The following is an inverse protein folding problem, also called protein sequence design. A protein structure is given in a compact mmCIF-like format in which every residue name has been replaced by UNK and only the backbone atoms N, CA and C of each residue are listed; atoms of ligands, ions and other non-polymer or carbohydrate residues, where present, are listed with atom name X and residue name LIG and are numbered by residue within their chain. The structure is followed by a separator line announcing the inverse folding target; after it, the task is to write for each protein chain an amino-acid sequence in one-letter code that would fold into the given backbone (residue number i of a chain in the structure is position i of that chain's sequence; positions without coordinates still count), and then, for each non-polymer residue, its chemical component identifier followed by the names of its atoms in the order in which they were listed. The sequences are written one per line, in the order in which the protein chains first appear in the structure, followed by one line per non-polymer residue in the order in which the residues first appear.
data_IF_334330151369
#
_entry.id   IF_334330151369
#
_cell.length_a   1.000
_cell.length_b   1.000
_cell.length_c   1.000
_cell.angle_alpha   90.00
_cell.angle_beta   90.00
_cell.angle_gamma   90.00
#
_symmetry.space_group_name_H-M   'P 1'
#
loop_
_entity.id
_entity.type
_entity.pdbx_description
1 polymer ?
#
# COMPACT_ATOMS: atom_id res chain seq x y z
N UNK A 1 -6.44 -26.91 -6.45
CA UNK A 1 -6.79 -25.61 -7.38
C UNK A 1 -6.00 -25.70 -8.49
N UNK A 2 -6.15 -25.43 -9.61
CA UNK A 2 -5.08 -25.21 -10.95
C UNK A 2 -5.82 -23.65 -10.95
N UNK A 3 -4.72 -22.76 -11.48
CA UNK A 3 -5.10 -21.53 -11.79
C UNK A 3 -4.68 -20.87 -13.23
N UNK A 4 -5.61 -20.58 -13.81
CA UNK A 4 -5.29 -20.62 -15.34
C UNK A 4 -4.36 -19.14 -15.52
N UNK A 5 -3.25 -18.86 -16.40
CA UNK A 5 -2.97 -17.87 -16.87
C UNK A 5 -3.46 -16.82 -17.08
N UNK A 6 -2.78 -15.54 -17.12
CA UNK A 6 -4.03 -14.63 -17.36
C UNK A 6 -4.58 -14.50 -19.28
N UNK A 7 -5.09 -13.68 -19.47
CA UNK A 7 -5.21 -14.09 -20.74
C UNK A 7 -6.29 -15.69 -21.12
N UNK A 8 -5.76 -16.99 -20.31
CA UNK A 8 -6.72 -17.95 -20.71
C UNK A 8 -8.11 -18.04 -20.31
N UNK A 9 -8.84 -18.97 -20.73
CA UNK A 9 -10.26 -19.43 -19.91
C UNK A 9 -10.08 -20.02 -18.80
N UNK A 10 -10.75 -19.24 -17.57
CA UNK A 10 -10.61 -19.60 -16.13
C UNK A 10 -9.22 -18.87 -15.26
N UNK A 11 -8.67 -17.82 -16.04
CA UNK A 11 -8.19 -17.26 -15.32
C UNK A 11 -8.99 -16.18 -13.65
N UNK A 12 -8.33 -15.82 -12.94
CA UNK A 12 -8.90 -15.07 -11.22
C UNK A 12 -8.84 -13.85 -11.66
N UNK A 13 -8.18 -13.01 -12.42
CA UNK A 13 -8.20 -11.74 -12.94
C UNK A 13 -8.26 -11.85 -14.51
N UNK A 14 -9.33 -10.79 -15.08
CA UNK A 14 -8.44 -10.20 -16.08
C UNK A 14 -8.04 -8.64 -16.06
N UNK A 15 -7.04 -8.53 -16.57
CA UNK A 15 -5.69 -7.51 -16.57
C UNK A 15 -6.21 -6.48 -17.74
N UNK A 16 -6.55 -4.82 -17.48
CA UNK A 16 -6.64 -4.40 -18.53
C UNK A 16 -5.32 -4.15 -19.15
N UNK A 17 -5.61 -3.79 -20.26
CA UNK A 17 -4.22 -3.34 -21.43
C UNK A 17 -3.29 -2.37 -20.69
N UNK A 18 -3.56 -1.52 -20.17
CA UNK A 18 -3.15 -0.40 -19.65
C UNK A 18 -3.06 0.49 -17.78
N UNK A 19 -2.74 0.12 -16.82
CA UNK A 19 -2.79 0.97 -15.46
C UNK A 19 -2.08 2.08 -15.72
N UNK A 20 -2.69 3.45 -15.23
CA UNK A 20 -2.20 4.58 -14.83
C UNK A 20 -1.61 4.74 -13.69
N UNK A 21 -1.58 6.10 -13.30
CA UNK A 21 -0.86 6.53 -11.92
C UNK A 21 -2.34 6.71 -10.92
N UNK A 22 -2.41 6.65 -9.43
CA UNK A 22 -3.32 6.79 -9.15
C UNK A 22 -3.38 7.97 -7.82
N UNK A 23 -3.37 9.37 -8.56
CA UNK A 23 -3.19 10.64 -8.09
C UNK A 23 -4.34 10.98 -7.34
N UNK A 24 -4.49 11.86 -6.37
CA UNK A 24 -5.44 12.78 -5.79
C UNK A 24 -6.74 11.71 -5.52
N UNK A 25 -6.72 10.48 -5.50
CA UNK A 25 -7.71 9.58 -5.46
C UNK A 25 -8.59 8.97 -7.18
N UNK A 26 -7.74 9.72 -8.45
CA UNK A 26 -7.78 9.59 -9.20
C UNK A 26 -7.46 8.56 -10.67
N UNK A 27 -7.55 8.22 -11.57
CA UNK A 27 -6.57 7.64 -12.09
C UNK A 27 -6.18 8.07 -13.07
N UNK A 28 -4.95 8.92 -13.75
CA UNK A 28 -4.43 9.65 -14.23
C UNK A 28 -3.15 9.43 -15.06
N UNK A 29 -3.28 9.37 -16.64
CA UNK A 29 -2.17 9.06 -17.30
C UNK A 29 -0.97 9.70 -16.95
N UNK A 30 0.20 9.02 -17.45
CA UNK A 30 1.26 9.33 -17.51
C UNK A 30 1.35 10.80 -18.00
N UNK A 31 2.51 11.89 -17.60
CA UNK A 31 2.25 13.18 -18.50
C UNK A 31 2.72 13.03 -19.41
N UNK A 32 3.83 12.28 -20.09
CA UNK A 32 4.58 12.09 -21.19
C UNK A 32 3.60 10.83 -21.73
N UNK A 33 2.74 10.20 -21.15
CA UNK A 33 1.73 8.94 -22.32
C UNK A 33 2.81 8.07 -22.11
N UNK A 34 3.92 7.48 -21.62
CA UNK A 34 5.05 6.20 -22.11
C UNK A 34 4.21 5.53 -20.63
N UNK A 35 4.26 4.23 -21.24
CA UNK A 35 4.20 2.72 -20.66
C UNK A 35 5.27 2.24 -20.89
N UNK A 36 5.27 1.12 -19.64
CA UNK A 36 6.59 0.22 -19.67
C UNK A 36 5.47 -1.36 -19.79
N UNK A 37 5.76 -2.44 -20.41
CA UNK A 37 5.67 -3.92 -20.28
C UNK A 37 5.79 -4.21 -18.88
N UNK A 38 4.57 -5.14 -18.70
CA UNK A 38 4.98 -5.85 -17.17
C UNK A 38 4.77 -7.23 -17.54
N UNK A 39 6.11 -8.24 -17.88
CA UNK A 39 5.92 -9.66 -18.04
C UNK A 39 6.38 -10.19 -16.75
N UNK A 40 4.91 -11.12 -16.81
CA UNK A 40 5.08 -12.17 -15.62
C UNK A 40 6.80 -13.43 -15.91
N UNK A 41 7.36 -13.36 -14.50
CA UNK A 41 8.49 -14.72 -14.62
C UNK A 41 7.90 -15.83 -14.80
N UNK A 42 6.15 -16.16 -14.66
CA UNK A 42 5.99 -17.52 -14.54
C UNK A 42 6.19 -18.09 -15.91
N UNK A 43 6.05 -17.66 -17.45
CA UNK A 43 6.12 -17.69 -18.76
C UNK A 43 6.90 -16.65 -19.66
N UNK A 44 7.29 -15.40 -19.29
CA UNK A 44 7.90 -14.91 -19.99
C UNK A 44 6.91 -13.67 -20.71
N UNK A 45 5.54 -13.66 -20.38
CA UNK A 45 4.91 -13.18 -21.31
C UNK A 45 4.40 -12.00 -20.48
N UNK A 46 4.24 -10.72 -21.80
CA UNK A 46 3.50 -9.71 -21.36
C UNK A 46 2.08 -9.78 -20.99
N UNK A 47 1.71 -9.57 -19.73
CA UNK A 47 0.47 -9.65 -19.53
C UNK A 47 -0.50 -8.34 -19.46
N UNK A 48 0.74 -7.01 -18.92
CA UNK A 48 -0.39 -5.82 -19.10
C UNK A 48 1.34 -4.72 -19.33
N UNK A 49 0.47 -3.92 -19.12
CA UNK A 49 1.39 -2.24 -18.92
C UNK A 49 1.24 -1.57 -18.01
N UNK A 50 2.39 -0.45 -17.47
CA UNK A 50 1.65 0.39 -16.22
C UNK A 50 3.00 1.43 -16.69
N UNK A 51 2.00 2.75 -16.26
CA UNK A 51 2.48 4.10 -16.67
C UNK A 51 4.07 4.20 -15.74
N UNK A 52 5.17 4.96 -17.46
CA UNK A 52 6.56 5.34 -17.17
C UNK A 52 6.35 6.82 -16.47
N UNK A 53 6.13 6.70 -15.38
CA UNK A 53 5.97 7.98 -14.85
C UNK A 53 7.78 9.05 -14.86
N UNK A 54 7.64 10.65 -14.62
CA UNK A 54 8.32 11.09 -14.67
C UNK A 54 8.38 11.66 -13.63
N UNK A 55 9.67 12.96 -13.93
CA UNK A 55 9.40 13.76 -12.54
C UNK A 55 8.04 14.44 -12.52
N UNK A 56 7.69 15.00 -13.44
CA UNK A 56 6.03 16.44 -13.42
C UNK A 56 5.13 14.84 -12.74
N UNK A 57 4.82 13.69 -13.16
CA UNK A 57 4.12 12.70 -12.13
C UNK A 57 4.43 12.73 -10.95
N UNK A 58 5.32 12.83 -10.55
CA UNK A 58 6.04 12.52 -8.94
C UNK A 58 5.15 14.33 -8.20
N UNK A 59 5.62 15.30 -9.20
CA UNK A 59 5.01 16.27 -8.64
C UNK A 59 3.77 16.64 -8.37
N UNK A 60 3.08 15.67 -9.25
CA UNK A 60 1.38 16.06 -9.15
C UNK A 60 1.05 15.14 -7.77
N UNK A 61 1.71 14.26 -7.61
CA UNK A 61 1.78 12.83 -6.63
C UNK A 61 2.04 13.97 -5.22
N UNK A 62 2.85 14.77 -4.58
CA UNK A 62 3.51 15.41 -3.72
C UNK A 62 2.39 16.42 -3.57
N UNK A 63 2.31 17.16 -4.46
CA UNK A 63 0.81 17.87 -4.66
C UNK A 63 -0.53 18.15 -3.79
N UNK A 64 -0.57 16.27 -4.38
CA UNK A 64 -2.21 15.92 -3.94
C UNK A 64 -1.24 15.62 -3.02
N UNK A 65 -0.62 14.66 -2.14
CA UNK A 65 -0.09 14.32 -0.83
C UNK A 65 -0.52 15.47 -0.01
N UNK A 66 0.55 16.97 -0.10
CA UNK A 66 0.40 17.63 0.50
C UNK A 66 -0.80 18.33 0.91
N UNK A 67 -1.58 18.50 -0.09
CA UNK A 67 -2.82 18.97 -0.02
C UNK A 67 -3.92 18.26 0.68
N UNK A 68 -3.60 17.25 1.20
CA UNK A 68 -4.52 15.49 1.65
C UNK A 68 -3.90 16.24 3.75
N UNK A 69 -2.76 16.09 3.72
CA UNK A 69 -1.71 16.28 4.82
C UNK A 69 -2.47 16.68 6.30
N UNK A 70 -2.74 18.05 6.14
CA UNK A 70 -3.20 18.56 6.98
C UNK A 70 -4.84 18.61 7.61
N UNK A 71 -5.79 17.73 6.71
CA UNK A 71 -6.68 17.23 6.94
C UNK A 71 -6.36 15.83 7.63
N UNK A 72 -5.60 15.17 7.01
CA UNK A 72 -5.50 13.64 7.98
C UNK A 72 -5.01 13.81 9.19
N UNK A 73 -3.67 14.43 9.39
CA UNK A 73 -2.91 14.57 9.86
C UNK A 73 -3.98 15.17 11.62
N UNK A 74 -5.21 16.28 11.33
CA UNK A 74 -6.20 16.43 12.23
C UNK A 74 -7.13 15.03 12.59
N UNK A 75 -7.24 14.25 11.77
CA UNK A 75 -8.38 13.23 11.92
C UNK A 75 -7.62 12.72 12.82
N UNK A 76 -8.78 11.98 14.33
CA UNK A 76 -8.50 10.75 15.16
C UNK A 76 -8.23 9.75 15.72
N UNK A 77 -7.30 9.42 15.81
CA UNK A 77 -6.25 8.29 15.94
C UNK A 77 -7.16 7.20 15.95
N UNK A 78 -8.69 7.11 16.50
CA UNK A 78 -9.33 6.22 16.20
C UNK A 78 -9.93 5.84 15.67
N UNK A 79 -9.98 7.13 14.85
CA UNK A 79 -10.60 7.00 13.10
C UNK A 79 -9.53 6.44 12.27
N UNK A 80 -8.30 7.05 12.14
CA UNK A 80 -7.70 6.56 11.36
C UNK A 80 -7.11 4.83 11.68
N UNK A 81 -7.25 4.30 12.88
CA UNK A 81 -7.53 2.85 12.85
C UNK A 81 -8.62 2.24 12.48
N UNK A 82 -9.92 3.05 12.16
CA UNK A 82 -10.54 2.47 11.59
C UNK A 82 -10.88 2.42 10.22
N UNK A 83 -9.82 3.15 9.67
CA UNK A 83 -9.84 2.75 7.84
C UNK A 83 -8.51 2.36 7.90
N UNK A 84 -7.74 1.88 8.67
CA UNK A 84 -6.86 0.68 8.36
C UNK A 84 -7.54 -0.28 8.77
N UNK A 85 -8.51 -0.82 9.69
CA UNK A 85 -9.15 -2.02 9.90
C UNK A 85 -10.50 -2.19 8.70
N UNK A 86 -11.06 -1.40 7.95
CA UNK A 86 -11.52 -1.38 6.52
C UNK A 86 -10.65 -1.98 5.74
N UNK A 87 -9.70 -1.18 5.42
CA UNK A 87 -8.58 -1.72 4.60
C UNK A 87 -8.38 -3.39 4.86
N UNK A 88 -7.69 -3.98 5.74
CA UNK A 88 -7.74 -4.98 5.94
C UNK A 88 -9.05 -5.99 5.48
N UNK A 89 -10.01 -5.58 6.55
CA UNK A 89 -10.98 -6.34 5.49
C UNK A 89 -11.58 -6.47 4.40
N UNK A 90 -11.03 -4.66 3.58
CA UNK A 90 -11.37 -5.46 2.07
C UNK A 90 -10.20 -6.04 1.41
N UNK A 91 -8.88 -5.98 2.20
CA UNK A 91 -8.55 -7.29 1.62
C UNK A 91 -8.21 -8.59 1.80
N UNK A 92 -8.66 -8.97 3.00
CA UNK A 92 -9.41 -10.22 3.35
C UNK A 92 -10.52 -10.54 2.65
N UNK A 93 -11.67 -9.75 2.14
CA UNK A 93 -12.67 -10.44 1.48
C UNK A 93 -12.21 -10.26 -0.41
N UNK A 94 -11.05 -10.17 -0.43
CA UNK A 94 -10.17 -10.23 -1.79
C UNK A 94 -9.28 -11.50 -1.60
N UNK A 95 -8.71 -12.06 -0.61
CA UNK A 95 -7.43 -12.69 -0.64
C UNK A 95 -6.90 -13.65 -1.43
N UNK A 96 -7.90 -14.18 -2.36
CA UNK A 96 -7.66 -15.08 -3.75
C UNK A 96 -6.89 -14.44 -4.79
N UNK A 97 -8.00 -13.69 -4.66
CA UNK A 97 -7.74 -12.54 -6.49
C UNK A 97 -6.65 -12.11 -6.26
N UNK A 98 -6.22 -10.96 -4.89
CA UNK A 98 -4.42 -10.47 -4.45
C UNK A 98 -3.43 -11.86 -4.15
N UNK A 99 -3.66 -12.65 -4.41
CA UNK A 99 -2.47 -13.91 -3.84
C UNK A 99 -2.38 -14.38 -5.69
N UNK A 100 -3.38 -14.40 -6.38
CA UNK A 100 -3.33 -14.70 -7.37
C UNK A 100 -2.54 -13.30 -8.43
N UNK A 101 -2.63 -12.45 -7.95
CA UNK A 101 -2.46 -11.16 -8.74
C UNK A 101 -0.51 -10.99 -8.10
N UNK A 102 -0.21 -11.27 -7.13
CA UNK A 102 1.15 -11.12 -6.49
C UNK A 102 1.72 -12.59 -7.07
N UNK A 103 1.30 -13.30 -7.45
CA UNK A 103 1.79 -14.76 -8.12
C UNK A 103 2.00 -14.54 -9.63
N UNK A 104 1.08 -14.04 -9.75
CA UNK A 104 1.98 -13.26 -11.58
C UNK A 104 2.67 -12.71 -12.16
N UNK A 105 2.62 -11.69 -10.91
CA UNK A 105 3.76 -10.28 -10.60
C UNK A 105 4.87 -10.50 -10.81
N UNK A 106 5.11 -11.13 -9.88
CA UNK A 106 6.42 -11.48 -8.84
C UNK A 106 7.19 -13.24 -9.40
N UNK A 107 6.35 -14.19 -9.56
CA UNK A 107 6.28 -15.60 -10.11
C UNK A 107 6.21 -16.08 -8.76
N UNK A 108 6.29 -16.30 -7.94
CA UNK A 108 6.04 -16.71 -6.14
C UNK A 108 5.15 -17.68 -6.34
N UNK A 109 5.25 -18.99 -5.30
CA UNK A 109 4.35 -19.95 -5.73
C UNK A 109 3.06 -19.57 -5.41
N UNK A 110 1.96 -19.83 -6.04
CA UNK A 110 0.67 -19.52 -5.51
C UNK A 110 -0.21 -19.97 -3.68
N UNK A 111 0.55 -20.97 -3.41
CA UNK A 111 0.94 -21.34 -1.89
C UNK A 111 1.61 -20.39 -1.12
N UNK A 112 2.27 -20.37 -1.65
CA UNK A 112 3.19 -19.12 -0.47
C UNK A 112 1.98 -17.72 -0.50
N UNK A 113 1.80 -17.09 -1.29
CA UNK A 113 0.74 -15.84 -1.96
C UNK A 113 -0.61 -15.86 -1.03
N UNK A 114 -1.10 -17.26 -0.84
CA UNK A 114 -2.27 -17.43 -0.06
C UNK A 114 -2.44 -17.77 0.99
N UNK A 115 -1.15 -18.44 1.71
CA UNK A 115 -1.25 -18.74 3.02
C UNK A 115 -0.08 -17.71 3.86
N UNK A 116 0.95 -17.38 3.20
CA UNK A 116 2.14 -16.36 3.89
C UNK A 116 1.42 -14.80 4.07
N UNK A 117 2.16 -14.36 2.53
CA UNK A 117 2.01 -12.95 2.04
C UNK A 117 0.77 -12.22 2.03
N UNK A 118 -0.40 -12.53 1.39
CA UNK A 118 -1.25 -12.18 1.40
C UNK A 118 -2.24 -11.96 3.31
N UNK A 119 -2.61 -13.07 4.00
CA UNK A 119 -2.53 -13.19 5.29
C UNK A 119 -1.54 -12.45 6.26
N UNK A 120 -0.33 -12.04 6.21
CA UNK A 120 0.52 -11.25 6.48
C UNK A 120 0.42 -9.90 6.07
N UNK A 121 0.18 -9.42 5.32
CA UNK A 121 -0.21 -8.00 4.53
C UNK A 121 -1.33 -7.32 5.03
N UNK A 122 -2.70 -8.71 5.85
CA UNK A 122 -3.77 -8.03 6.38
C UNK A 122 -3.11 -7.88 7.72
N UNK A 123 -2.51 -8.99 8.22
CA UNK A 123 -2.16 -8.75 9.85
C UNK A 123 -1.75 -7.36 9.89
N UNK A 124 -1.02 -7.26 9.29
CA UNK A 124 0.01 -5.75 9.56
C UNK A 124 -0.95 -4.42 9.30
N UNK A 125 -2.18 -4.19 8.43
CA UNK A 125 -3.35 -3.28 8.70
C UNK A 125 -3.96 -3.60 10.07
N UNK A 126 -4.24 -4.46 10.57
CA UNK A 126 -4.73 -4.68 11.66
C UNK A 126 -3.86 -4.28 12.83
N UNK A 127 -2.29 -4.95 12.64
CA UNK A 127 -1.49 -4.61 14.20
C UNK A 127 -1.60 -3.27 14.19
N UNK A 128 -1.29 -2.27 12.66
CA UNK A 128 -1.36 -0.82 13.17
C UNK A 128 -2.13 0.21 13.50
N UNK A 129 -3.55 -0.38 13.22
CA UNK A 129 -5.16 -0.13 13.64
C UNK A 129 -4.71 -0.34 15.20
N UNK A 130 -3.98 -1.56 15.94
CA UNK A 130 -4.39 -1.39 17.36
C UNK A 130 -3.25 -0.81 17.93
N UNK A 131 -1.88 -0.14 16.82
CA UNK A 131 -0.44 0.45 17.73
C UNK A 131 -1.36 2.00 17.93
N UNK A 132 -2.52 2.33 16.84
CA UNK A 132 -2.44 3.86 17.13
C UNK A 132 -4.04 3.89 18.27
N UNK A 133 -4.33 3.40 18.66
CA UNK A 133 -5.31 2.95 19.76
C UNK A 133 -4.38 3.20 21.21
N UNK A 134 -3.56 2.59 20.91
CA UNK A 134 -2.33 2.34 22.63
C UNK A 134 -1.43 3.45 22.64
N UNK A 135 -1.01 4.04 21.20
CA UNK A 135 0.15 5.20 21.68
C UNK A 135 0.05 6.12 22.32
N UNK A 136 0.64 6.28 23.41
CA UNK A 136 1.32 7.04 24.67
C UNK A 136 1.88 8.11 24.15
N UNK A 137 1.94 9.23 24.77
CA UNK A 137 3.53 9.95 25.25
C UNK A 137 4.25 9.47 26.54
N UNK A 138 5.26 10.28 26.90
CA UNK A 138 5.62 10.55 27.90
C UNK A 138 5.58 11.77 28.53
N UNK A 139 5.89 11.81 30.00
CA UNK A 139 6.09 12.80 30.48
C UNK A 139 7.19 12.69 31.93
N UNK A 140 7.73 13.65 31.75
CA UNK A 140 9.15 13.61 32.91
C UNK A 140 9.29 15.01 33.92
N UNK A 141 9.57 14.68 35.04
CA UNK A 141 9.64 16.25 35.77
C UNK A 141 11.77 16.15 35.79
N UNK A 142 11.49 17.37 35.18
CA UNK A 142 13.12 17.76 34.94
C UNK A 142 13.79 18.09 36.41
N UNK A 143 13.12 19.41 36.96
CA UNK A 143 13.00 19.82 38.43
C UNK A 143 11.43 20.37 38.88
N UNK A 144 11.72 21.24 40.23
CA UNK A 144 10.36 21.54 41.34
C UNK A 144 9.12 22.38 40.28
N UNK A 145 10.04 23.31 38.96
CA UNK A 145 9.21 23.99 38.26
C UNK A 145 9.43 23.70 37.00
N UNK A 146 9.90 22.37 35.88
CA UNK A 146 9.98 22.07 35.08
C UNK A 146 9.68 20.69 34.47
N UNK A 147 8.45 20.56 33.62
CA UNK A 147 7.48 19.17 33.67
C UNK A 147 7.90 19.28 31.58
N UNK A 148 8.74 17.95 31.11
CA UNK A 148 9.05 17.60 29.57
C UNK A 148 7.96 16.78 29.23
N UNK A 149 7.20 17.28 28.08
CA UNK A 149 6.27 16.52 27.54
C UNK A 149 6.86 15.88 26.03
N UNK A 150 6.60 14.35 26.28
CA UNK A 150 7.14 13.75 24.59
C UNK A 150 5.81 13.77 24.13
N UNK A 151 6.05 14.03 22.74
CA UNK A 151 4.78 13.90 21.87
C UNK A 151 5.26 12.82 20.73
N UNK A 152 4.62 12.06 19.95
CA UNK A 152 5.10 11.58 18.79
C UNK A 152 4.40 12.49 17.58
N UNK A 153 4.62 13.06 16.55
CA UNK A 153 4.13 13.77 15.40
C UNK A 153 4.46 13.18 14.26
N UNK A 154 3.56 12.94 13.37
CA UNK A 154 3.92 12.80 12.17
C UNK A 154 5.37 13.33 11.42
N UNK A 155 5.96 12.54 10.58
CA UNK A 155 7.05 13.12 9.59
C UNK A 155 6.56 14.05 8.40
N UNK A 156 5.00 13.75 8.05
CA UNK A 156 4.63 14.42 6.99
C UNK A 156 4.49 13.86 5.68
N UNK A 157 4.76 14.05 4.40
CA UNK A 157 4.63 13.27 3.39
C UNK A 157 5.78 12.14 3.00
N UNK A 158 5.70 11.24 3.12
CA UNK A 158 6.73 10.53 2.88
C UNK A 158 6.86 9.82 1.32
N UNK A 159 7.92 9.53 0.70
CA UNK A 159 8.43 8.85 -0.77
C UNK A 159 8.70 7.38 0.31
N UNK A 160 7.85 6.24 -0.77
CA UNK A 160 8.25 4.88 -0.39
C UNK A 160 8.44 3.99 -1.56
N UNK A 161 9.49 3.55 -1.68
CA UNK A 161 10.21 2.55 -2.63
C UNK A 161 9.49 0.77 -2.51
N UNK A 162 9.02 0.10 -2.81
CA UNK A 162 8.89 -0.65 -2.51
C UNK A 162 9.74 -2.36 -3.74
N UNK A 163 10.29 -2.73 -2.39
CA UNK A 163 10.94 -4.40 -3.52
C UNK A 163 9.95 -5.29 -3.96
N UNK A 164 10.72 -5.74 -5.14
CA UNK A 164 9.65 -6.48 -6.08
C UNK A 164 9.66 -8.06 -5.44
N UNK A 165 10.06 -8.16 -4.45
CA UNK A 165 10.26 -9.77 -3.84
C UNK A 165 9.18 -10.01 -2.88
N UNK A 166 8.28 -8.87 -2.19
CA UNK A 166 7.14 -9.08 -1.59
C UNK A 166 5.95 -7.76 -2.22
N UNK A 167 5.74 -7.40 -3.29
CA UNK A 167 5.60 -6.52 -3.34
C UNK A 167 4.09 -6.13 -2.20
N UNK A 168 3.37 -7.07 -2.27
CA UNK A 168 1.76 -6.11 -1.38
C UNK A 168 2.25 -5.97 -0.41
N UNK A 169 3.13 -7.17 0.55
CA UNK A 169 3.45 -7.37 1.96
C UNK A 169 4.32 -5.82 2.34
N UNK A 170 5.79 -5.71 1.21
CA UNK A 170 6.44 -4.45 2.01
C UNK A 170 5.57 -3.04 1.69
N UNK A 171 4.25 -3.19 0.36
CA UNK A 171 3.63 -2.10 0.73
C UNK A 171 3.11 -1.85 1.71
N UNK A 172 2.44 -3.00 2.46
CA UNK A 172 1.69 -2.75 3.83
C UNK A 172 2.40 -2.75 4.80
N UNK A 173 3.76 -2.62 4.92
CA UNK A 173 4.68 -2.58 5.83
C UNK A 173 5.10 -1.00 6.64
N UNK A 174 4.87 -0.71 4.85
CA UNK A 174 5.50 0.93 4.94
C UNK A 174 3.98 2.12 4.48
N UNK A 175 3.15 1.28 3.97
CA UNK A 175 1.57 1.94 4.09
C UNK A 175 0.65 2.02 5.65
N UNK A 176 0.78 0.98 6.41
CA UNK A 176 -0.15 1.01 6.99
C UNK A 176 0.45 1.66 8.12
N UNK A 177 1.87 1.73 8.43
CA UNK A 177 2.40 2.77 9.57
C UNK A 177 2.29 4.47 9.16
N UNK A 178 2.72 4.37 8.12
CA UNK A 178 2.15 5.74 7.43
C UNK A 178 1.06 6.59 6.86
N UNK A 179 -0.26 5.75 6.97
CA UNK A 179 -1.24 6.39 7.11
C UNK A 179 -1.59 6.20 8.23
N UNK A 180 -1.46 5.56 9.49
CA UNK A 180 -1.43 5.21 10.85
C UNK A 180 -0.70 6.80 11.91
N UNK A 181 0.13 7.13 11.19
CA UNK A 181 0.83 8.10 12.28
C UNK A 181 -0.27 9.53 12.06
#
# INVERSE_FOLDING_TARGET
MLYAAPGQAGATIEYKTNYDNFIGGKWVAPVKGEYFDVITPINGKVYTKVARSSAEDIELALDAAHAAADAWGKTPAAQRSNILLKIADRLEANLERLAYAETVDNGKAIRETLNADIPLTIDHFRYFAGCLRSQEGAMSDIDENTVAHHFHEPLGVVGQIIPWNFPILMAAWKLAPAIGA
#
